data_IF_921834428795
#
_entry.id   IF_921834428795
#
_cell.length_a   1.000
_cell.length_b   1.000
_cell.length_c   1.000
_cell.angle_alpha   90.00
_cell.angle_beta   90.00
_cell.angle_gamma   90.00
#
_symmetry.space_group_name_H-M   'P 1'
#
loop_
_entity.id
_entity.type
_entity.pdbx_description
1 polymer ?
#
# COMPACT_ATOMS: atom_id res chain seq x y z
N UNK A 1 -4.58 10.68 -33.84
CA UNK A 1 -5.92 9.37 -33.38
C UNK A 1 -5.68 8.87 -32.01
N UNK A 2 -6.52 8.43 -30.78
CA UNK A 2 -6.74 7.82 -29.76
C UNK A 2 -5.96 7.08 -29.13
N UNK A 3 -5.88 6.21 -30.29
CA UNK A 3 -4.71 5.09 -29.91
C UNK A 3 -3.32 5.38 -30.24
N UNK A 4 -3.02 6.30 -30.91
CA UNK A 4 -1.16 6.71 -30.65
C UNK A 4 -1.44 7.81 -29.62
N UNK A 5 -2.34 7.98 -29.04
CA UNK A 5 -2.23 9.17 -27.50
C UNK A 5 -2.20 7.88 -26.68
N UNK A 6 -2.98 6.86 -26.77
CA UNK A 6 -2.70 5.78 -25.48
C UNK A 6 -1.34 5.28 -25.75
N UNK A 7 -0.77 5.34 -26.69
CA UNK A 7 0.60 4.40 -26.75
C UNK A 7 1.45 5.94 -26.34
N UNK A 8 1.40 6.78 -26.55
CA UNK A 8 2.18 7.82 -25.83
C UNK A 8 2.37 7.96 -24.61
N UNK A 9 1.54 7.68 -24.59
CA UNK A 9 1.26 8.22 -22.56
C UNK A 9 1.70 6.99 -21.64
N UNK A 10 1.59 5.45 -22.31
CA UNK A 10 1.80 4.27 -21.86
C UNK A 10 3.45 4.13 -21.88
N UNK A 11 4.23 5.00 -23.04
CA UNK A 11 5.75 5.12 -23.12
C UNK A 11 6.13 6.09 -21.99
N UNK A 12 5.63 6.76 -21.44
CA UNK A 12 5.94 7.55 -20.32
C UNK A 12 5.50 7.59 -19.09
N UNK A 13 4.23 6.97 -18.41
CA UNK A 13 3.53 6.53 -17.63
C UNK A 13 2.81 4.95 -17.47
N UNK A 14 2.26 4.67 -16.55
CA UNK A 14 1.76 3.70 -15.90
C UNK A 14 0.44 4.00 -15.67
N UNK A 15 -0.43 5.59 -15.61
CA UNK A 15 -1.40 6.00 -15.28
C UNK A 15 -2.50 5.07 -16.17
N UNK A 16 -3.52 4.47 -15.47
CA UNK A 16 -4.40 3.83 -16.00
C UNK A 16 -5.60 4.19 -17.24
N UNK A 17 -5.34 4.15 -18.01
CA UNK A 17 -6.21 3.81 -19.65
C UNK A 17 -6.97 3.61 -19.70
N UNK A 18 -8.54 3.82 -19.50
CA UNK A 18 -10.17 3.56 -20.49
C UNK A 18 -9.89 4.17 -21.69
N UNK A 19 -9.91 3.74 -22.69
CA UNK A 19 -10.40 3.96 -23.87
C UNK A 19 -12.07 3.78 -23.91
N UNK A 20 -12.45 4.78 -24.68
CA UNK A 20 -14.27 5.17 -24.71
C UNK A 20 -14.32 5.42 -26.52
N UNK A 21 -14.96 4.72 -27.04
CA UNK A 21 -14.83 4.66 -28.59
C UNK A 21 -16.19 3.91 -28.95
N UNK A 22 -16.41 5.02 -30.35
CA UNK A 22 -17.75 4.29 -30.96
C UNK A 22 -17.33 3.09 -32.20
N UNK A 23 -15.72 2.47 -32.03
CA UNK A 23 -15.31 1.42 -32.66
C UNK A 23 -15.44 0.57 -32.12
N UNK A 24 -16.63 -0.92 -32.67
CA UNK A 24 -17.13 -1.63 -31.64
C UNK A 24 -16.15 -2.89 -32.16
N UNK A 25 -15.68 -3.04 -33.11
CA UNK A 25 -15.00 -4.18 -34.27
C UNK A 25 -14.42 -4.78 -32.76
N UNK A 26 -14.04 -6.07 -33.29
CA UNK A 26 -12.87 -6.83 -32.26
C UNK A 26 -11.60 -6.31 -32.46
N UNK A 27 -11.22 -6.34 -33.66
CA UNK A 27 -9.67 -5.81 -34.06
C UNK A 27 -9.63 -4.63 -33.22
N UNK A 28 -10.72 -3.56 -33.24
CA UNK A 28 -9.82 -2.22 -32.54
C UNK A 28 -10.10 -2.75 -31.21
N UNK A 29 -10.99 -2.99 -30.39
CA UNK A 29 -10.81 -3.33 -29.05
C UNK A 29 -9.62 -4.11 -28.44
N UNK A 30 -8.79 -5.07 -29.53
CA UNK A 30 -7.83 -5.66 -29.55
C UNK A 30 -6.24 -5.13 -29.48
N UNK A 31 -6.57 -4.20 -30.29
CA UNK A 31 -5.93 -2.81 -30.57
C UNK A 31 -5.31 -2.60 -29.54
N UNK A 32 -7.29 -1.85 -29.43
CA UNK A 32 -6.76 -0.71 -28.09
C UNK A 32 -6.17 -0.95 -26.75
N UNK A 33 -6.37 -2.66 -26.46
CA UNK A 33 -5.74 -2.93 -25.72
C UNK A 33 -4.06 -3.29 -25.65
N UNK A 34 -3.71 -4.06 -26.37
CA UNK A 34 -2.61 -4.28 -26.93
C UNK A 34 -1.56 -3.06 -26.95
N UNK A 35 -2.35 -1.98 -27.18
CA UNK A 35 -1.23 -0.65 -27.44
C UNK A 35 -1.49 -0.16 -25.80
N UNK A 36 -1.86 -0.68 -24.64
CA UNK A 36 -1.63 -0.49 -23.60
C UNK A 36 -3.22 0.25 -22.49
N UNK A 37 -4.06 0.04 -23.00
CA UNK A 37 -5.19 0.69 -22.68
C UNK A 37 -5.48 -0.89 -21.37
N UNK A 38 -6.22 -0.10 -20.06
CA UNK A 38 -6.83 -1.21 -18.98
C UNK A 38 -8.00 -1.37 -19.36
N UNK A 39 -8.60 -0.79 -19.95
CA UNK A 39 -10.15 -1.11 -19.92
C UNK A 39 -10.33 -0.37 -21.67
N UNK A 40 -11.18 -0.85 -22.75
CA UNK A 40 -11.65 -0.44 -23.61
C UNK A 40 -13.62 -0.74 -23.46
N UNK A 41 -14.24 0.61 -23.58
CA UNK A 41 -16.02 0.64 -23.52
C UNK A 41 -16.28 0.69 -25.19
N UNK A 42 -16.99 0.31 -25.40
CA UNK A 42 -17.91 0.80 -26.66
C UNK A 42 -19.15 1.22 -26.30
N UNK A 43 -19.29 2.23 -27.10
CA UNK A 43 -20.84 3.26 -27.16
C UNK A 43 -22.11 2.24 -27.90
N UNK A 44 -23.54 2.45 -27.57
CA UNK A 44 -23.59 3.48 -26.35
C UNK A 44 -23.12 1.98 -25.03
N UNK A 45 -22.96 2.96 -23.98
CA UNK A 45 -22.79 2.56 -22.90
C UNK A 45 -23.10 3.75 -21.87
N UNK A 46 -24.06 2.82 -20.51
CA UNK A 46 -24.83 3.31 -19.61
C UNK A 46 -23.75 4.06 -18.64
N UNK A 47 -23.47 5.54 -18.02
CA UNK A 47 -23.16 6.21 -17.17
C UNK A 47 -22.49 5.01 -16.11
N UNK A 48 -23.44 4.82 -15.48
CA UNK A 48 -23.51 3.45 -14.58
C UNK A 48 -22.14 2.26 -15.03
N UNK A 49 -22.38 1.85 -15.74
CA UNK A 49 -21.29 0.87 -16.50
C UNK A 49 -19.63 1.29 -16.47
N UNK A 50 -19.64 2.59 -16.78
CA UNK A 50 -18.15 3.53 -16.60
C UNK A 50 -17.79 3.75 -15.92
N UNK A 51 -18.82 3.91 -14.93
CA UNK A 51 -18.22 4.07 -13.49
C UNK A 51 -17.53 2.98 -12.70
N UNK A 52 -18.54 1.85 -13.14
CA UNK A 52 -18.29 0.91 -12.34
C UNK A 52 -16.91 0.11 -12.78
N UNK A 53 -16.56 0.47 -14.32
CA UNK A 53 -15.14 0.33 -14.84
C UNK A 53 -14.33 1.04 -14.55
N UNK A 54 -14.20 1.96 -14.42
CA UNK A 54 -13.33 2.75 -13.57
C UNK A 54 -13.25 2.34 -12.35
N UNK A 55 -14.09 1.80 -11.62
CA UNK A 55 -13.33 1.67 -9.77
C UNK A 55 -13.02 0.19 -9.93
N UNK A 56 -13.49 -0.79 -11.58
CA UNK A 56 -12.78 -2.00 -11.37
C UNK A 56 -11.22 -2.14 -11.47
N UNK A 57 -10.88 -0.65 -12.11
CA UNK A 57 -9.26 -0.43 -12.99
C UNK A 57 -8.51 0.18 -11.47
N UNK A 58 -9.11 1.00 -10.88
CA UNK A 58 -8.53 2.34 -9.58
C UNK A 58 -8.48 0.28 -8.47
N UNK A 59 -9.40 -0.35 -8.49
CA UNK A 59 -9.07 -1.81 -7.57
C UNK A 59 -8.50 -2.47 -7.23
N UNK A 60 -7.73 -2.15 -9.13
CA UNK A 60 -6.59 -3.13 -9.39
C UNK A 60 -5.20 -2.69 -9.11
N UNK A 61 -5.24 -1.22 -9.24
CA UNK A 61 -3.74 -0.27 -8.65
C UNK A 61 -4.03 -0.48 -6.93
N UNK A 62 -4.85 -0.10 -6.17
CA UNK A 62 -4.66 -0.75 -4.88
C UNK A 62 -4.56 -1.75 -4.58
N UNK A 63 -4.31 -2.82 -5.27
CA UNK A 63 -3.84 -4.29 -4.55
C UNK A 63 -2.63 -4.34 -5.28
N UNK A 64 -1.77 -3.67 -6.40
CA UNK A 64 -0.78 -3.60 -6.94
C UNK A 64 -0.33 -2.76 -5.65
N UNK A 65 -0.26 -1.91 -5.10
CA UNK A 65 0.23 -0.84 -4.40
C UNK A 65 -0.15 -1.55 -2.46
N UNK A 66 -0.49 -2.65 -2.80
CA UNK A 66 -0.02 -3.71 -1.59
C UNK A 66 1.22 -3.71 -1.07
N UNK A 67 2.00 -3.32 0.08
CA UNK A 67 2.96 -3.23 0.24
C UNK A 67 4.28 -4.96 -0.14
N UNK A 68 4.64 -4.91 -1.01
CA UNK A 68 5.27 -6.59 -0.60
C UNK A 68 5.36 -6.68 0.86
N UNK A 69 3.76 -7.53 0.89
CA UNK A 69 4.01 -8.59 2.31
C UNK A 69 5.01 -8.92 2.59
N UNK A 70 5.78 -7.76 4.02
CA UNK A 70 7.25 -8.12 4.65
C UNK A 70 6.79 -9.45 5.23
N UNK A 71 6.82 -10.62 4.03
CA UNK A 71 6.93 -11.99 5.18
C UNK A 71 6.89 -12.20 6.46
N UNK A 72 8.07 -11.18 6.79
CA UNK A 72 8.61 -11.39 8.00
C UNK A 72 7.76 -10.85 9.01
N UNK A 73 6.67 -10.22 8.97
CA UNK A 73 5.71 -9.31 9.79
C UNK A 73 4.48 -9.66 9.98
N UNK A 74 3.65 -10.47 10.83
CA UNK A 74 2.00 -10.51 11.25
C UNK A 74 1.41 -9.31 11.78
N UNK A 75 0.33 -8.99 11.93
CA UNK A 75 -0.33 -8.14 12.92
C UNK A 75 -1.64 -8.59 12.65
N UNK A 76 -2.05 -8.57 14.66
CA UNK A 76 -3.82 -8.81 15.03
C UNK A 76 -4.06 -7.71 15.85
N UNK A 77 -4.53 -6.62 14.62
CA UNK A 77 -5.04 -5.56 15.43
C UNK A 77 -6.31 -5.43 16.50
N UNK A 78 -7.16 -6.76 16.36
CA UNK A 78 -7.67 -6.93 17.24
C UNK A 78 -7.44 -7.39 18.55
N UNK A 79 -6.10 -8.18 18.50
CA UNK A 79 -5.29 -8.56 20.09
C UNK A 79 -4.64 -7.46 20.29
N UNK A 80 -4.50 -6.10 19.81
CA UNK A 80 -2.25 -5.70 19.18
C UNK A 80 -1.55 -6.21 19.48
N UNK A 81 -1.77 -7.45 18.73
CA UNK A 81 -0.03 -7.63 18.27
C UNK A 81 0.32 -7.85 17.14
N UNK A 82 1.82 -8.05 17.09
CA UNK A 82 2.35 -8.08 16.24
C UNK A 82 3.70 -9.12 16.13
N UNK A 83 4.08 -10.31 15.28
CA UNK A 83 5.05 -10.87 15.27
C UNK A 83 6.04 -10.22 13.84
N UNK A 84 7.52 -11.19 13.93
CA UNK A 84 8.25 -11.03 13.33
C UNK A 84 9.03 -12.26 12.67
N UNK A 85 9.00 -12.75 11.72
CA UNK A 85 9.19 -14.21 11.52
C UNK A 85 8.37 -15.44 12.86
N UNK A 86 7.71 -15.18 12.68
CA UNK A 86 6.54 -16.37 13.61
C UNK A 86 6.55 -16.41 15.41
N UNK A 87 7.90 -14.90 15.54
CA UNK A 87 7.69 -14.49 16.89
C UNK A 87 7.21 -13.80 17.04
N UNK A 88 6.50 -13.51 18.14
CA UNK A 88 5.62 -12.51 19.30
C UNK A 88 6.26 -11.52 19.47
N UNK A 89 6.55 -10.11 18.88
CA UNK A 89 7.22 -8.94 19.67
C UNK A 89 6.30 -8.60 20.83
N UNK A 90 7.12 -8.34 22.52
CA UNK A 90 6.77 -8.14 23.45
C UNK A 90 6.29 -6.24 23.29
N UNK A 91 5.57 -5.96 22.35
CA UNK A 91 5.60 -4.71 22.58
C UNK A 91 4.50 -3.61 22.99
N UNK A 92 4.57 -2.17 23.77
CA UNK A 92 3.68 -1.57 24.81
C UNK A 92 2.67 -0.74 23.23
N UNK A 93 1.64 -0.49 24.24
CA UNK A 93 0.31 0.22 22.96
C UNK A 93 1.10 1.18 22.05
N UNK A 94 1.99 2.03 22.86
CA UNK A 94 2.95 2.94 21.71
C UNK A 94 3.24 2.52 20.98
N UNK A 95 3.93 1.70 20.86
CA UNK A 95 5.19 0.41 20.13
C UNK A 95 4.40 -0.16 19.69
N UNK A 96 3.08 -0.26 19.56
CA UNK A 96 2.30 -1.11 18.67
C UNK A 96 1.26 -0.01 17.40
N UNK A 97 1.23 0.80 18.21
CA UNK A 97 0.23 1.30 17.19
C UNK A 97 1.96 2.17 16.11
N UNK A 98 2.99 3.02 16.78
CA UNK A 98 4.61 3.02 15.82
C UNK A 98 4.54 2.22 15.19
N UNK A 99 4.66 0.37 15.16
CA UNK A 99 4.92 -0.43 14.20
C UNK A 99 3.83 -0.57 13.27
N UNK A 100 2.53 -0.49 13.69
CA UNK A 100 1.48 -0.67 13.20
C UNK A 100 1.36 0.73 11.67
N UNK A 101 1.92 1.66 12.19
CA UNK A 101 1.61 2.72 11.48
C UNK A 101 2.78 2.91 10.01
N UNK A 102 3.89 2.34 10.75
CA UNK A 102 4.99 2.02 9.88
C UNK A 102 4.87 0.67 8.97
N UNK A 103 4.21 -0.65 9.74
CA UNK A 103 4.05 -1.57 8.72
C UNK A 103 2.82 -1.07 7.43
N UNK A 104 1.85 -0.20 7.85
CA UNK A 104 1.21 -0.10 7.22
C UNK A 104 1.45 0.94 5.78
N UNK A 105 2.44 1.96 6.10
CA UNK A 105 3.02 2.82 5.28
C UNK A 105 4.32 3.00 4.91
N UNK A 106 4.64 1.63 4.68
CA UNK A 106 6.53 1.22 4.27
C UNK A 106 6.66 2.12 3.27
N UNK A 107 7.75 2.82 3.71
CA UNK A 107 9.05 3.59 2.74
C UNK A 107 8.36 5.21 3.08
N UNK A 108 7.65 5.45 3.67
CA UNK A 108 6.80 7.14 4.24
C UNK A 108 7.78 7.56 5.19
N UNK A 109 8.43 8.60 5.37
CA UNK A 109 8.89 9.76 6.09
C UNK A 109 7.85 10.32 7.01
N UNK A 110 8.13 10.18 8.44
CA UNK A 110 7.91 10.73 9.14
C UNK A 110 8.31 11.85 9.59
N UNK A 111 7.70 13.20 10.07
CA UNK A 111 8.84 13.96 11.39
C UNK A 111 7.73 13.10 12.43
N UNK A 112 8.48 13.93 13.87
CA UNK A 112 8.37 13.73 15.40
C UNK A 112 6.81 13.97 15.98
N UNK A 113 6.78 15.20 15.04
CA UNK A 113 5.32 16.06 15.30
C UNK A 113 4.05 14.58 14.85
N UNK A 114 4.33 14.59 13.15
CA UNK A 114 3.24 13.81 12.82
C UNK A 114 3.31 12.55 13.56
N UNK A 115 4.29 11.99 14.33
CA UNK A 115 4.29 10.49 14.83
C UNK A 115 3.52 10.49 16.31
N UNK A 116 3.65 11.88 16.62
CA UNK A 116 2.87 12.43 18.12
C UNK A 116 1.43 12.41 18.12
N UNK A 117 1.33 12.97 16.77
CA UNK A 117 -0.51 13.36 16.40
C UNK A 117 -0.81 12.01 16.40
N UNK A 118 -0.54 11.28 15.84
CA UNK A 118 -1.02 9.69 15.26
C UNK A 118 -0.89 8.81 17.04
N UNK A 119 -0.14 8.79 17.30
CA UNK A 119 0.02 7.75 19.21
C UNK A 119 -0.92 9.01 20.00
N UNK A 120 -1.33 9.59 19.96
CA UNK A 120 -1.69 10.70 21.46
C UNK A 120 -2.69 11.60 20.48
N UNK A 121 -3.84 11.29 20.37
CA UNK A 121 -4.85 12.65 19.76
C UNK A 121 -5.46 13.89 20.92
N UNK A 122 -5.66 13.04 22.09
CA UNK A 122 -6.15 13.44 23.02
C UNK A 122 -4.76 14.28 24.88
N UNK A 123 -3.80 14.22 24.36
CA UNK A 123 -3.27 14.23 25.46
C UNK A 123 -2.25 15.48 25.11
N UNK A 124 -2.12 16.62 25.33
CA UNK A 124 -1.25 17.72 25.37
C UNK A 124 0.20 17.83 25.61
N UNK A 125 0.80 16.62 26.44
CA UNK A 125 1.91 17.05 27.15
C UNK A 125 2.55 16.25 27.45
N UNK A 126 3.56 15.04 26.27
CA UNK A 126 4.31 14.23 26.15
C UNK A 126 4.88 15.04 25.43
N UNK A 127 6.31 14.86 25.79
CA UNK A 127 7.74 15.91 25.11
C UNK A 127 8.26 14.81 24.24
N UNK A 128 8.83 15.45 22.81
CA UNK A 128 9.53 15.31 21.41
C UNK A 128 10.47 14.05 22.02
N UNK A 129 10.89 13.81 22.98
CA UNK A 129 12.33 12.63 23.52
C UNK A 129 11.71 11.65 23.51
N UNK A 130 9.81 11.17 23.99
CA UNK A 130 9.54 9.80 23.64
C UNK A 130 9.23 9.13 22.77
N UNK A 131 9.12 9.97 21.67
CA UNK A 131 9.45 9.33 19.76
C UNK A 131 10.39 8.43 20.47
N UNK A 132 11.72 9.35 20.21
CA UNK A 132 13.17 8.62 19.93
C UNK A 132 13.36 7.63 21.07
N UNK A 133 12.71 7.35 22.03
CA UNK A 133 12.67 5.97 23.05
C UNK A 133 12.04 5.21 22.72
N UNK A 134 10.35 4.92 22.35
CA UNK A 134 9.63 4.01 21.38
C UNK A 134 10.37 3.76 20.27
N UNK A 135 11.11 4.48 19.78
CA UNK A 135 12.01 3.81 18.11
C UNK A 135 13.07 3.24 18.16
N UNK A 136 13.83 3.60 19.20
CA UNK A 136 15.02 2.78 19.87
C UNK A 136 14.19 1.36 20.32
N UNK A 137 13.68 1.18 21.29
CA UNK A 137 13.05 0.09 21.51
C UNK A 137 12.78 -1.14 21.01
N UNK A 138 11.53 -0.34 19.50
CA UNK A 138 10.71 -0.70 18.49
C UNK A 138 12.39 -1.96 17.66
N UNK A 139 13.31 -1.14 17.38
CA UNK A 139 14.65 -1.40 16.88
C UNK A 139 15.29 -2.53 17.68
N UNK A 140 15.10 -2.12 18.90
CA UNK A 140 15.58 -3.21 20.00
C UNK A 140 15.33 -5.11 20.05
N UNK A 141 14.08 -4.88 19.51
CA UNK A 141 12.99 -5.80 20.23
C UNK A 141 13.02 -6.82 18.73
N UNK A 142 12.94 -5.88 17.54
CA UNK A 142 12.93 -5.97 16.13
C UNK A 142 14.37 -7.15 16.26
N UNK A 143 14.82 -6.94 16.62
CA UNK A 143 16.36 -7.33 16.58
C UNK A 143 16.79 -8.58 17.14
N UNK A 144 16.65 -8.17 18.52
CA UNK A 144 16.37 -9.35 19.42
C UNK A 144 15.64 -10.44 18.73
N UNK A 145 14.42 -10.36 18.77
CA UNK A 145 13.32 -11.42 17.44
C UNK A 145 14.51 -11.86 16.36
N UNK A 146 15.14 -10.94 15.16
CA UNK A 146 16.05 -11.85 14.48
C UNK A 146 16.85 -12.47 15.13
N UNK A 147 17.75 -11.78 15.83
CA UNK A 147 19.14 -12.88 16.09
C UNK A 147 18.65 -14.41 16.83
N UNK A 148 17.23 -14.42 17.48
CA UNK A 148 16.90 -15.28 18.22
C UNK A 148 16.78 -16.66 16.97
N UNK A 149 16.72 -16.11 15.96
CA UNK A 149 16.17 -17.12 14.78
C UNK A 149 17.55 -17.13 14.10
N UNK A 150 18.29 -17.04 14.14
CA UNK A 150 19.28 -17.38 13.71
C UNK A 150 20.40 -18.73 14.42
N UNK A 151 19.67 -18.88 15.69
CA UNK A 151 20.75 -19.81 16.64
C UNK A 151 19.71 -21.46 16.27
N UNK A 152 19.05 -21.66 15.69
CA UNK A 152 18.41 -22.98 15.82
C UNK A 152 18.24 -23.45 14.55
N UNK A 153 19.80 -23.73 13.67
CA UNK A 153 19.86 -24.64 12.48
C UNK A 153 21.52 -25.38 13.01
N UNK A 154 21.16 -26.02 13.54
CA UNK A 154 22.03 -27.59 13.53
C UNK A 154 21.59 -28.71 13.49
#
# INVERSE_FOLDING_TARGET
DGLTICRKVREQSDLPIIMVTARTEEIDRVLGLNMGADDYVCKPFSPKELVARVQAVLRRLERKAEPEQNDSFRIDKAQQRIWYQQKSLSLTPTEFRLLELFLEHVGQVYSRAQLLDHINPDSFDVADRVIDSHIKNLRRKISEAAETGNRHEW
#
